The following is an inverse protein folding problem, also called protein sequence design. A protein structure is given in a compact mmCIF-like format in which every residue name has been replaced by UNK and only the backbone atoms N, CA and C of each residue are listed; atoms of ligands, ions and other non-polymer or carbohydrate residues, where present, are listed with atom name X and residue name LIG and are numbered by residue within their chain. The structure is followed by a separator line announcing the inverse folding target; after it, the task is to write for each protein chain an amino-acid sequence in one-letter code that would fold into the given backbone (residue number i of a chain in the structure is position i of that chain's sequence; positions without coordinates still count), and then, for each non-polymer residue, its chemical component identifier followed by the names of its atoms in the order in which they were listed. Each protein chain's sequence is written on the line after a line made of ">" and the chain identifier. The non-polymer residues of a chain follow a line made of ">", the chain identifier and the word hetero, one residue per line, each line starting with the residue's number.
data_IF_008352309237
#
_entry.id   IF_008352309237
#
_cell.length_a   1.000
_cell.length_b   1.000
_cell.length_c   1.000
_cell.angle_alpha   90.00
_cell.angle_beta   90.00
_cell.angle_gamma   90.00
#
_symmetry.space_group_name_H-M   'P 1'
#
loop_
_entity.id
_entity.type
_entity.pdbx_description
1 polymer ?
#
# COMPACT_ATOMS: atom_id res chain seq x y z
N UNK A 1 -20.39 1.43 4.60
CA UNK A 1 -20.13 1.23 3.03
C UNK A 1 -19.59 2.04 2.02
N UNK A 2 -18.59 2.15 1.66
CA UNK A 2 -17.98 3.09 0.91
C UNK A 2 -18.08 3.20 -0.71
N UNK A 3 -18.39 4.59 -0.47
CA UNK A 3 -19.14 5.10 -2.01
C UNK A 3 -18.00 3.97 -3.24
N UNK A 4 -18.75 3.29 -4.13
CA UNK A 4 -17.84 2.50 -5.47
C UNK A 4 -16.71 3.53 -5.90
N UNK A 5 -16.78 4.97 -6.02
CA UNK A 5 -15.68 5.54 -6.14
C UNK A 5 -14.76 5.37 -5.48
N UNK A 6 -14.35 5.56 -4.55
CA UNK A 6 -13.89 5.45 -3.20
C UNK A 6 -13.06 4.15 -3.37
N UNK A 7 -13.55 3.11 -3.82
CA UNK A 7 -13.31 1.46 -4.00
C UNK A 7 -12.35 1.52 -4.77
N UNK A 8 -12.86 1.96 -6.16
CA UNK A 8 -12.07 1.99 -7.26
C UNK A 8 -10.70 2.78 -7.43
N UNK A 9 -10.70 4.18 -6.60
CA UNK A 9 -9.48 4.48 -6.18
C UNK A 9 -8.34 3.88 -5.48
N UNK A 10 -9.17 2.98 -4.16
CA UNK A 10 -8.47 2.31 -3.10
C UNK A 10 -7.90 0.88 -3.67
N UNK A 11 -8.64 0.44 -5.13
CA UNK A 11 -8.05 -0.69 -5.87
C UNK A 11 -7.07 -0.43 -6.33
N UNK A 12 -6.96 0.77 -7.65
CA UNK A 12 -5.91 1.33 -8.57
C UNK A 12 -4.57 1.73 -7.71
N UNK A 13 -4.68 2.15 -6.05
CA UNK A 13 -3.42 2.68 -5.28
C UNK A 13 -2.90 1.31 -4.72
N UNK A 14 -3.60 0.09 -4.22
CA UNK A 14 -3.10 -1.13 -4.05
C UNK A 14 -2.40 -2.04 -5.32
N UNK A 15 -3.29 -1.83 -6.57
CA UNK A 15 -2.29 -2.67 -7.64
C UNK A 15 -1.26 -1.53 -7.77
N UNK A 16 -1.07 -0.33 -7.51
CA UNK A 16 0.46 0.39 -7.67
C UNK A 16 1.29 0.24 -6.67
N UNK A 17 0.65 0.13 -5.87
CA UNK A 17 1.88 -0.34 -4.42
C UNK A 17 2.37 -1.94 -4.70
N UNK A 18 1.66 -2.68 -5.39
CA UNK A 18 1.68 -4.03 -5.89
C UNK A 18 2.98 -4.20 -7.04
N UNK A 19 2.43 -3.25 -7.82
CA UNK A 19 3.54 -2.77 -9.18
C UNK A 19 4.82 -2.33 -8.50
N UNK A 20 4.51 -1.34 -7.71
CA UNK A 20 6.43 -0.91 -7.24
C UNK A 20 7.09 -1.97 -6.20
N UNK A 21 6.53 -2.66 -5.68
CA UNK A 21 6.96 -4.44 -5.36
C UNK A 21 7.60 -4.66 -6.20
N UNK A 22 6.64 -5.01 -7.34
CA UNK A 22 7.39 -6.35 -7.85
C UNK A 22 8.56 -5.77 -8.45
N UNK A 23 8.59 -4.40 -8.81
CA UNK A 23 9.67 -3.95 -10.28
C UNK A 23 10.91 -3.86 -9.28
N UNK A 24 10.72 -3.48 -8.27
CA UNK A 24 11.67 -3.85 -6.60
C UNK A 24 12.18 -5.41 -5.92
N UNK A 25 11.66 -6.39 -6.95
CA UNK A 25 11.92 -8.01 -6.72
C UNK A 25 11.29 -7.67 -5.14
N UNK A 26 11.26 -7.59 -4.68
CA UNK A 26 10.89 -7.04 -3.18
C UNK A 26 9.32 -8.64 -2.41
N UNK A 27 9.32 -9.38 -2.44
CA UNK A 27 8.63 -10.92 -1.99
C UNK A 27 7.80 -9.79 -0.63
N UNK A 28 6.69 -10.48 -0.85
CA UNK A 28 5.03 -9.81 0.38
C UNK A 28 5.85 -10.05 1.52
N UNK A 29 6.25 -11.46 2.09
CA UNK A 29 7.14 -11.55 3.37
C UNK A 29 8.04 -10.68 3.89
N UNK A 30 9.16 -10.29 2.49
CA UNK A 30 10.04 -9.54 3.54
C UNK A 30 9.94 -7.84 3.21
N UNK A 31 8.58 -7.30 2.16
CA UNK A 31 7.94 -6.15 2.51
C UNK A 31 7.12 -6.33 4.12
N UNK A 32 6.72 -7.07 4.46
CA UNK A 32 6.06 -7.32 5.90
C UNK A 32 6.67 -7.42 6.80
N UNK A 33 8.13 -7.21 6.62
CA UNK A 33 8.77 -7.67 7.62
C UNK A 33 9.39 -6.02 7.80
N UNK A 34 9.80 -5.50 6.62
CA UNK A 34 10.55 -4.18 6.33
C UNK A 34 9.69 -2.61 7.32
N UNK A 35 8.39 -3.00 6.92
CA UNK A 35 7.28 -2.31 7.11
C UNK A 35 6.08 -2.84 8.56
N UNK A 36 7.13 -3.48 9.11
CA UNK A 36 6.55 -3.71 10.65
C UNK A 36 4.59 -4.39 10.43
N UNK A 37 4.66 -5.06 9.90
CA UNK A 37 3.02 -5.46 9.89
C UNK A 37 3.32 -7.09 9.28
N UNK A 38 2.43 -7.46 8.97
CA UNK A 38 1.74 -8.76 8.60
C UNK A 38 1.79 -8.65 7.20
N UNK A 39 2.23 -10.25 6.72
CA UNK A 39 1.92 -10.25 4.92
C UNK A 39 0.47 -10.36 4.59
N UNK A 40 -0.32 -10.61 5.38
CA UNK A 40 -2.01 -10.43 5.14
C UNK A 40 -2.30 -9.18 5.24
N UNK A 41 -1.47 -8.15 5.88
CA UNK A 41 -1.82 -6.91 5.51
C UNK A 41 -1.22 -6.33 4.61
N UNK A 42 0.03 -6.25 4.14
CA UNK A 42 0.44 -6.16 2.95
C UNK A 42 -0.54 -7.05 1.47
N UNK A 43 -1.35 -8.10 1.98
CA UNK A 43 -1.58 -8.79 0.96
C UNK A 43 -3.49 -7.92 0.49
N UNK A 44 -3.80 -7.15 1.35
CA UNK A 44 -5.45 -6.73 1.68
C UNK A 44 -4.93 -5.55 1.31
N UNK A 45 -3.58 -4.64 1.41
CA UNK A 45 -3.20 -2.91 1.31
C UNK A 45 -3.31 -3.41 -0.28
N UNK A 46 -2.28 -4.36 -0.79
CA UNK A 46 -2.20 -4.73 -2.38
C UNK A 46 -3.65 -5.01 -3.18
N UNK A 47 -4.53 -5.16 -2.13
CA UNK A 47 -6.02 -5.47 -2.75
C UNK A 47 -6.70 -4.22 -3.12
N UNK A 48 -6.59 -3.05 -2.48
CA UNK A 48 -7.15 -2.01 -1.85
C UNK A 48 -8.27 -2.13 -0.53
N UNK A 49 -8.10 -2.73 0.36
CA UNK A 49 -8.81 -3.21 1.49
C UNK A 49 -8.87 -1.79 2.00
N UNK A 50 -10.17 -1.13 2.34
CA UNK A 50 -10.35 0.31 3.45
C UNK A 50 -9.68 0.07 4.77
N UNK A 51 -10.00 -1.43 4.92
CA UNK A 51 -9.70 -1.87 6.77
C UNK A 51 -8.34 -2.02 6.88
N UNK A 52 -6.94 -1.35 5.87
CA UNK A 52 -6.23 -1.35 6.18
C UNK A 52 -5.50 0.14 6.57
N UNK A 53 -4.99 0.32 8.14
CA UNK A 53 -4.73 1.61 8.50
C UNK A 53 -4.08 2.27 7.45
N UNK A 54 -4.05 4.07 7.86
CA UNK A 54 -3.39 4.50 6.56
C UNK A 54 -1.53 4.37 7.18
N UNK A 55 -1.20 4.68 8.55
CA UNK A 55 0.09 4.19 8.87
C UNK A 55 0.78 2.86 8.46
N UNK A 56 -0.19 1.47 8.42
CA UNK A 56 0.96 0.99 7.07
C UNK A 56 0.98 1.21 6.29
N UNK A 57 -0.04 2.03 5.34
CA UNK A 57 0.25 2.41 3.89
C UNK A 57 1.82 3.23 4.04
N UNK A 58 1.64 4.22 5.14
CA UNK A 58 2.95 5.01 5.32
C UNK A 58 4.21 4.26 5.51
N UNK A 59 4.66 2.87 5.81
CA UNK A 59 5.33 2.41 6.39
C UNK A 59 5.72 1.59 5.04
N UNK A 60 4.62 0.54 4.32
CA UNK A 60 5.23 0.26 3.13
C UNK A 60 5.55 1.76 2.08
N UNK A 61 5.13 2.62 2.01
CA UNK A 61 5.65 3.62 1.18
C UNK A 61 7.08 4.08 1.45
N UNK A 62 7.49 4.37 2.45
CA UNK A 62 9.03 4.28 3.34
C UNK A 62 9.67 3.48 2.76
N UNK A 63 9.54 1.94 2.90
CA UNK A 63 10.31 1.00 2.19
C UNK A 63 10.06 0.84 0.68
N UNK A 64 9.06 1.53 0.00
CA UNK A 64 9.53 1.64 -1.48
C UNK A 64 10.11 2.63 -1.62
N UNK A 65 10.31 3.66 -1.13
CA UNK A 65 11.04 5.23 -1.14
C UNK A 65 9.77 5.69 -1.78
N UNK A 66 8.51 5.83 -1.45
CA UNK A 66 7.30 6.62 -2.13
C UNK A 66 6.70 7.37 -0.96
N UNK A 67 7.46 7.56 0.27
CA UNK A 67 6.94 8.60 1.06
C UNK A 67 6.24 10.12 0.83
N UNK A 68 7.38 10.49 -0.08
CA UNK A 68 6.70 12.13 -0.79
C UNK A 68 5.13 12.11 -1.52
N UNK A 69 5.22 11.32 -2.02
CA UNK A 69 3.92 10.82 -2.75
C UNK A 69 2.80 10.72 -1.97
N UNK A 70 2.46 10.18 -0.74
CA UNK A 70 1.89 10.94 0.64
C UNK A 70 2.05 11.97 1.31
N UNK A 71 2.70 12.47 0.81
CA UNK A 71 2.81 13.76 1.61
C UNK A 71 2.14 15.29 0.53
N UNK A 72 2.43 14.35 -0.74
CA UNK A 72 1.54 15.61 -1.75
C UNK A 72 0.50 14.96 -2.40
N UNK A 73 -0.18 15.04 -1.70
CA UNK A 73 -1.31 14.02 -1.77
C UNK A 73 -2.54 15.13 -2.29
N UNK A 74 -2.49 16.24 -1.38
CA UNK A 74 -3.62 17.24 -1.66
C UNK A 74 -2.45 18.70 -1.94
N UNK A 75 -1.55 18.90 -2.39
CA UNK A 75 -0.92 19.62 -2.88
C UNK A 75 -0.82 19.92 -4.54
#
# INVERSE_FOLDING_TARGET
>A
MGSPKSRAALERLGRDLRGARLRRGIAIADLAVRAGTSASSIARLEKGDPGVGIGTLADVLVVLGLLDRLADLID
#
